data_IF_772871201500
#
_entry.id   IF_772871201500
#
_cell.length_a   1.000
_cell.length_b   1.000
_cell.length_c   1.000
_cell.angle_alpha   90.00
_cell.angle_beta   90.00
_cell.angle_gamma   90.00
#
_symmetry.space_group_name_H-M   'P 1'
#
loop_
_entity.id
_entity.type
_entity.pdbx_description
1 polymer ?
#
# COMPACT_ATOMS: atom_id res chain seq x y z
N UNK A 1 -24.94 20.66 5.01
CA UNK A 1 -23.71 20.34 5.09
C UNK A 1 -23.31 19.13 5.96
N UNK A 2 -23.89 19.37 7.29
CA UNK A 2 -23.67 18.32 8.18
C UNK A 2 -24.65 16.92 8.54
N UNK A 3 -25.82 16.85 7.40
CA UNK A 3 -26.41 16.00 7.33
C UNK A 3 -25.41 15.14 6.16
N UNK A 4 -24.45 15.64 4.81
CA UNK A 4 -23.91 15.01 4.59
C UNK A 4 -22.21 14.68 4.98
N UNK A 5 -22.03 15.18 6.28
CA UNK A 5 -20.68 14.63 6.65
C UNK A 5 -21.07 13.93 8.30
N UNK A 6 -22.74 13.59 8.29
CA UNK A 6 -23.19 12.72 9.35
C UNK A 6 -21.84 11.33 9.29
N UNK A 7 -21.91 10.81 8.33
CA UNK A 7 -21.72 9.25 8.24
C UNK A 7 -20.32 9.32 8.71
N UNK A 8 -19.53 9.68 7.97
CA UNK A 8 -17.87 10.47 8.40
C UNK A 8 -17.05 10.61 9.91
N UNK A 9 -18.44 11.65 10.46
CA UNK A 9 -18.22 11.85 11.79
C UNK A 9 -19.10 10.09 12.70
N UNK A 10 -19.90 9.96 12.03
CA UNK A 10 -20.27 8.84 13.20
C UNK A 10 -18.98 7.61 13.11
N UNK A 11 -18.61 7.43 12.36
CA UNK A 11 -17.57 6.58 12.19
C UNK A 11 -16.23 6.51 12.73
N UNK A 12 -15.57 8.22 12.76
CA UNK A 12 -14.78 8.22 13.56
C UNK A 12 -15.01 8.65 14.76
N UNK A 13 -16.27 8.99 15.33
CA UNK A 13 -16.39 8.53 16.39
C UNK A 13 -16.54 7.27 17.57
N UNK A 14 -16.99 6.22 16.36
CA UNK A 14 -16.79 4.84 16.76
C UNK A 14 -15.55 4.26 16.91
N UNK A 15 -14.89 4.33 15.45
CA UNK A 15 -13.30 4.18 15.66
C UNK A 15 -12.85 4.69 16.60
N UNK A 16 -12.96 5.76 17.41
CA UNK A 16 -12.16 6.61 18.94
C UNK A 16 -12.91 6.10 20.16
N UNK A 17 -13.66 4.80 19.80
CA UNK A 17 -14.71 4.12 21.07
C UNK A 17 -15.84 5.64 21.35
N UNK A 18 -15.91 6.51 21.24
CA UNK A 18 -16.30 7.14 21.92
C UNK A 18 -18.21 7.05 21.74
N UNK A 19 -18.68 6.10 20.79
CA UNK A 19 -19.76 5.83 20.20
C UNK A 19 -19.59 4.11 20.62
N UNK A 20 -20.57 3.94 21.28
CA UNK A 20 -20.62 1.84 21.51
C UNK A 20 -22.32 1.42 21.28
N UNK A 21 -23.37 2.33 20.83
CA UNK A 21 -24.08 1.69 20.56
C UNK A 21 -25.63 3.18 20.77
N UNK A 22 -26.42 2.89 19.92
CA UNK A 22 -27.28 3.87 19.45
C UNK A 22 -27.72 4.88 20.31
N UNK A 23 -27.67 4.67 21.57
CA UNK A 23 -28.33 5.93 22.67
C UNK A 23 -26.75 6.68 22.93
N UNK A 24 -25.77 5.97 23.09
CA UNK A 24 -24.46 6.84 22.90
C UNK A 24 -24.53 7.85 21.61
N UNK A 25 -24.59 7.75 20.46
CA UNK A 25 -24.69 8.43 19.58
C UNK A 25 -25.97 9.62 19.79
N UNK A 26 -27.13 9.17 19.92
CA UNK A 26 -28.13 10.51 20.57
C UNK A 26 -27.31 11.16 21.70
N UNK A 27 -26.74 10.85 22.70
CA UNK A 27 -26.01 11.35 23.78
C UNK A 27 -24.94 12.25 23.17
N UNK A 28 -24.37 11.81 22.25
CA UNK A 28 -23.13 12.38 21.27
C UNK A 28 -23.59 13.44 20.84
N UNK A 29 -24.47 13.58 20.08
CA UNK A 29 -24.98 14.71 19.15
C UNK A 29 -25.66 15.18 19.85
N UNK A 30 -26.36 15.54 20.90
CA UNK A 30 -26.82 16.44 22.03
C UNK A 30 -25.46 17.40 22.40
N UNK A 31 -24.52 16.79 22.63
CA UNK A 31 -22.98 17.21 22.73
C UNK A 31 -23.16 18.53 21.37
N UNK A 32 -23.70 18.13 20.46
CA UNK A 32 -23.00 18.85 19.01
C UNK A 32 -23.72 20.27 19.02
N UNK A 33 -22.76 21.21 17.93
CA UNK A 33 -23.67 22.46 17.84
C UNK A 33 -24.45 22.61 16.75
N UNK A 34 -24.22 21.13 15.94
CA UNK A 34 -25.85 21.06 15.06
C UNK A 34 -27.26 21.11 15.96
N UNK A 35 -27.26 20.10 16.78
CA UNK A 35 -28.11 19.51 17.87
C UNK A 35 -28.77 20.85 18.49
N UNK A 36 -27.73 21.75 18.65
CA UNK A 36 -28.36 22.38 19.53
C UNK A 36 -29.24 23.40 18.73
N UNK A 37 -28.72 24.08 17.15
CA UNK A 37 -29.25 24.90 16.31
C UNK A 37 -30.55 24.46 15.81
N UNK A 38 -30.38 22.53 15.13
CA UNK A 38 -31.57 21.84 14.86
C UNK A 38 -32.95 22.08 16.16
N UNK A 39 -32.90 21.65 17.59
CA UNK A 39 -33.09 22.08 18.22
C UNK A 39 -34.28 23.63 18.66
N UNK A 40 -33.35 24.73 17.90
CA UNK A 40 -34.05 25.70 18.07
C UNK A 40 -34.42 26.27 16.49
N UNK A 41 -34.08 25.80 15.81
CA UNK A 41 -34.89 26.13 14.35
C UNK A 41 -35.50 24.66 13.75
N UNK A 42 -36.16 24.16 14.16
CA UNK A 42 -36.16 22.29 13.52
C UNK A 42 -36.96 22.49 12.58
N UNK A 43 -37.92 23.18 11.97
CA UNK A 43 -38.22 22.96 10.58
C UNK A 43 -37.02 23.67 9.30
N UNK A 44 -35.94 24.31 10.13
CA UNK A 44 -34.98 24.25 9.15
C UNK A 44 -34.14 23.29 8.97
N UNK A 45 -33.63 22.64 10.10
CA UNK A 45 -32.51 21.61 10.12
C UNK A 45 -33.06 20.42 10.35
N UNK A 46 -34.94 20.16 10.10
CA UNK A 46 -35.26 19.06 9.84
C UNK A 46 -34.88 18.13 11.54
N UNK A 47 -35.25 18.82 12.44
CA UNK A 47 -34.80 18.20 13.78
C UNK A 47 -35.83 17.02 13.96
N UNK A 48 -37.17 16.75 13.26
CA UNK A 48 -38.27 16.19 13.58
C UNK A 48 -37.38 14.70 12.86
N UNK A 49 -37.46 13.49 13.26
CA UNK A 49 -36.57 12.25 12.12
C UNK A 49 -35.21 12.37 12.50
N UNK A 50 -34.50 13.05 13.29
CA UNK A 50 -33.03 12.86 13.63
C UNK A 50 -32.75 11.91 14.26
N UNK A 51 -33.34 11.11 14.75
CA UNK A 51 -33.02 9.71 15.40
C UNK A 51 -33.17 8.81 14.34
N UNK A 52 -34.31 8.44 13.57
CA UNK A 52 -34.58 7.89 12.22
C UNK A 52 -32.95 8.28 11.20
N UNK A 53 -32.66 9.16 11.28
CA UNK A 53 -31.35 9.07 9.95
C UNK A 53 -30.58 8.91 10.99
N UNK A 54 -30.08 8.69 11.98
CA UNK A 54 -28.89 8.53 12.81
C UNK A 54 -28.94 6.93 12.68
N UNK A 55 -29.78 6.76 13.05
CA UNK A 55 -30.02 5.15 12.63
C UNK A 55 -30.08 4.49 11.61
N UNK A 56 -30.77 4.88 10.15
CA UNK A 56 -30.17 4.62 9.15
C UNK A 56 -28.80 4.89 8.59
N UNK A 57 -28.26 6.06 9.27
CA UNK A 57 -26.83 6.62 8.99
C UNK A 57 -25.92 4.83 9.19
N UNK A 58 -26.26 4.67 10.78
CA UNK A 58 -25.41 3.14 11.61
C UNK A 58 -25.60 2.44 10.60
N UNK A 59 -26.85 1.95 10.34
CA UNK A 59 -27.62 0.84 9.41
C UNK A 59 -26.51 0.38 7.97
N UNK A 60 -26.66 1.91 7.14
CA UNK A 60 -25.75 2.08 5.99
C UNK A 60 -24.55 1.84 6.51
N UNK A 61 -23.42 2.36 7.80
CA UNK A 61 -21.92 2.23 8.10
C UNK A 61 -21.47 0.89 7.86
N UNK A 62 -23.01 -0.13 8.73
CA UNK A 62 -23.29 -1.47 8.78
C UNK A 62 -22.49 -2.01 7.51
N UNK A 63 -24.08 -2.27 6.88
CA UNK A 63 -24.02 -2.37 5.37
C UNK A 63 -22.78 -2.86 4.25
N UNK A 64 -22.07 -1.06 5.04
CA UNK A 64 -20.41 -0.67 3.86
C UNK A 64 -19.53 -1.29 4.40
N UNK A 65 -19.81 -2.00 5.60
CA UNK A 65 -18.71 -2.77 6.35
C UNK A 65 -17.53 -1.71 7.29
N UNK A 66 -17.92 -0.48 7.34
CA UNK A 66 -17.35 0.53 8.09
C UNK A 66 -17.52 0.60 9.54
N UNK A 67 -18.56 -0.04 10.13
CA UNK A 67 -19.02 -0.21 11.53
C UNK A 67 -19.28 -1.76 11.77
N UNK A 68 -19.28 -2.75 12.85
CA UNK A 68 -19.83 -3.48 13.09
C UNK A 68 -20.41 -3.58 14.05
N UNK A 69 -22.01 -4.29 13.54
CA UNK A 69 -23.13 -4.33 15.10
C UNK A 69 -23.02 -5.83 15.59
N UNK A 70 -23.38 -6.19 16.73
CA UNK A 70 -24.45 -7.05 17.52
C UNK A 70 -25.56 -7.21 17.59
N UNK A 71 -26.36 -8.06 17.78
CA UNK A 71 -27.72 -8.49 18.54
C UNK A 71 -28.12 -7.22 18.97
N UNK A 72 -27.38 -7.03 20.34
CA UNK A 72 -27.74 -6.10 20.87
C UNK A 72 -27.50 -4.49 20.35
N UNK A 73 -27.26 -4.22 19.30
CA UNK A 73 -26.80 -3.02 18.69
C UNK A 73 -25.95 -2.21 19.09
N UNK A 74 -24.48 -2.94 19.94
CA UNK A 74 -23.58 -2.79 20.25
C UNK A 74 -22.38 -2.20 19.06
N UNK A 75 -21.92 -1.50 18.50
CA UNK A 75 -21.19 -1.08 17.54
C UNK A 75 -19.38 -0.53 17.82
N UNK A 76 -19.16 -1.70 16.70
CA UNK A 76 -17.53 -1.77 17.02
C UNK A 76 -17.26 -1.14 15.79
N UNK A 77 -15.53 -0.76 15.48
CA UNK A 77 -15.25 0.04 14.52
C UNK A 77 -14.65 -1.33 13.93
N UNK A 78 -14.22 -1.64 12.76
CA UNK A 78 -14.34 -2.16 11.33
C UNK A 78 -12.78 -1.95 11.32
N UNK A 79 -11.72 -2.82 10.32
CA UNK A 79 -10.56 -2.52 10.30
C UNK A 79 -10.74 -0.59 8.93
N UNK A 80 -11.46 -1.24 8.06
CA UNK A 80 -11.93 -0.17 7.22
C UNK A 80 -12.48 1.25 7.78
N UNK A 81 -13.31 1.04 8.66
CA UNK A 81 -13.72 2.33 9.59
C UNK A 81 -12.67 2.81 10.33
N UNK A 82 -11.85 1.89 11.05
CA UNK A 82 -10.42 2.52 12.05
C UNK A 82 -9.13 3.24 11.10
N UNK A 83 -9.00 2.62 9.44
CA UNK A 83 -8.02 3.24 8.62
C UNK A 83 -8.50 4.94 7.90
N UNK A 84 -10.34 4.36 7.97
CA UNK A 84 -10.72 5.60 7.25
C UNK A 84 -10.68 7.33 8.15
N UNK A 85 -10.92 6.56 9.38
CA UNK A 85 -10.71 7.67 10.60
C UNK A 85 -9.59 8.44 10.40
N UNK A 86 -8.33 6.88 10.85
CA UNK A 86 -7.14 7.38 10.79
C UNK A 86 -6.57 8.37 10.16
N UNK A 87 -7.08 8.11 8.86
CA UNK A 87 -6.23 9.23 7.83
C UNK A 87 -7.33 10.13 7.13
N UNK A 88 -8.26 10.25 8.12
CA UNK A 88 -9.21 11.40 7.90
C UNK A 88 -9.79 11.41 6.30
N UNK A 89 -10.39 10.10 5.82
CA UNK A 89 -10.85 9.67 4.55
C UNK A 89 -11.71 10.11 4.47
N UNK A 90 -12.80 10.48 3.39
CA UNK A 90 -14.20 10.44 3.20
C UNK A 90 -14.41 9.13 2.24
N UNK A 91 -15.62 8.62 3.14
CA UNK A 91 -15.85 7.38 3.25
C UNK A 91 -16.24 6.32 1.80
N UNK A 92 -16.52 7.39 0.86
CA UNK A 92 -16.25 6.83 -0.91
C UNK A 92 -14.67 6.47 -0.96
N UNK A 93 -13.35 7.30 -0.70
CA UNK A 93 -12.42 6.99 -0.78
C UNK A 93 -11.80 5.98 -0.28
N UNK A 94 -12.69 5.36 1.16
CA UNK A 94 -11.92 4.29 1.69
C UNK A 94 -12.81 3.28 0.57
N UNK A 95 -13.67 3.18 0.39
CA UNK A 95 -14.85 2.47 -0.74
C UNK A 95 -14.14 1.80 -1.70
N UNK A 96 -13.57 2.26 -2.23
CA UNK A 96 -12.26 2.40 -3.67
C UNK A 96 -11.39 1.67 -3.10
N UNK A 97 -10.61 2.36 -1.81
CA UNK A 97 -9.31 1.54 -1.49
C UNK A 97 -9.90 -0.16 -1.14
N UNK A 98 -10.86 -0.29 -0.41
CA UNK A 98 -11.07 -1.42 0.01
C UNK A 98 -11.68 -2.26 -1.35
N UNK A 99 -11.90 -1.98 -2.39
CA UNK A 99 -12.47 -2.34 -3.62
C UNK A 99 -11.33 -2.54 -4.57
N UNK A 100 -9.99 -1.87 -4.48
CA UNK A 100 -8.85 -2.16 -5.23
C UNK A 100 -8.29 -2.94 -4.13
N UNK A 101 -8.37 -3.63 -3.03
CA UNK A 101 -7.78 -4.23 -2.16
C UNK A 101 -8.64 -6.07 -2.68
N UNK A 102 -9.29 -5.85 -2.80
CA UNK A 102 -10.12 -7.00 -3.49
C UNK A 102 -10.18 -7.18 -4.80
N UNK A 103 -9.23 -6.52 -5.37
CA UNK A 103 -8.76 -7.32 -6.68
C UNK A 103 -7.47 -8.25 -7.14
N UNK A 104 -7.49 -9.11 -7.62
CA UNK A 104 -6.89 -10.34 -7.69
C UNK A 104 -5.14 -10.17 -8.52
N UNK A 105 -5.85 -8.75 -9.02
CA UNK A 105 -4.23 -8.59 -9.78
C UNK A 105 -3.91 -6.88 -9.18
N UNK A 106 -3.19 -6.34 -8.84
CA UNK A 106 -2.77 -5.32 -8.44
C UNK A 106 -1.65 -4.67 -9.20
N UNK A 107 -2.22 -3.41 -9.70
CA UNK A 107 -1.06 -2.89 -10.78
C UNK A 107 -0.85 -1.42 -10.25
N UNK A 108 0.73 -0.62 -11.03
CA UNK A 108 0.79 0.76 -10.38
C UNK A 108 -0.27 1.40 -10.59
N UNK A 109 -0.68 1.29 -12.35
CA UNK A 109 -1.39 1.98 -12.96
C UNK A 109 -3.32 2.05 -12.36
N UNK A 110 -3.36 1.10 -11.35
CA UNK A 110 -4.82 0.65 -10.80
C UNK A 110 -4.64 1.78 -9.33
N UNK A 111 -3.55 1.93 -8.78
CA UNK A 111 -3.02 2.11 -7.25
C UNK A 111 -3.40 3.56 -7.83
N UNK A 112 -2.66 3.93 -8.86
CA UNK A 112 -2.82 5.72 -8.77
C UNK A 112 -3.78 5.57 -9.72
N UNK A 113 -4.72 5.51 -10.47
CA UNK A 113 -6.00 5.63 -11.17
C UNK A 113 -7.24 5.42 -9.43
N UNK A 114 -6.77 4.31 -9.22
CA UNK A 114 -7.60 5.11 -7.48
C UNK A 114 -7.27 5.82 -6.80
N UNK A 115 -6.61 5.91 -6.77
CA UNK A 115 -5.50 7.62 -6.13
C UNK A 115 -6.10 8.69 -6.60
N UNK A 116 -6.49 8.75 -7.89
CA UNK A 116 -6.33 10.16 -9.14
C UNK A 116 -8.25 10.38 -8.46
N UNK A 117 -9.22 9.17 -8.58
CA UNK A 117 -10.12 9.04 -8.26
C UNK A 117 -10.33 9.77 -6.61
N UNK A 118 -9.95 9.86 -6.35
CA UNK A 118 -10.28 10.18 -4.79
C UNK A 118 -11.15 11.55 -4.35
N UNK A 119 -11.93 11.39 -4.02
CA UNK A 119 -12.68 12.59 -3.24
C UNK A 119 -11.61 13.65 -2.86
N UNK A 120 -10.59 13.77 -2.56
CA UNK A 120 -9.97 14.89 -2.00
C UNK A 120 -9.34 15.91 -3.20
N UNK A 121 -10.03 15.27 -4.73
CA UNK A 121 -9.46 15.90 -5.99
C UNK A 121 -10.78 16.03 -6.57
N UNK A 122 -12.17 15.94 -6.36
CA UNK A 122 -13.07 16.23 -6.62
C UNK A 122 -13.36 18.02 -7.21
N UNK A 123 -12.47 18.43 -6.84
CA UNK A 123 -12.32 20.29 -6.85
C UNK A 123 -11.68 20.88 -8.27
N UNK A 124 -10.70 19.79 -8.64
CA UNK A 124 -9.97 19.50 -9.68
C UNK A 124 -10.73 19.75 -10.90
N UNK A 125 -10.53 20.72 -11.75
CA UNK A 125 -10.95 20.88 -13.31
C UNK A 125 -9.85 20.59 -14.15
N UNK A 126 -9.95 19.95 -15.49
CA UNK A 126 -9.00 20.28 -16.69
C UNK A 126 -9.38 21.45 -17.62
N UNK A 127 -8.22 22.16 -17.70
CA UNK A 127 -8.42 23.48 -18.74
C UNK A 127 -8.56 22.97 -20.27
N UNK A 128 -9.01 23.37 -21.03
CA UNK A 128 -8.91 23.13 -22.75
C UNK A 128 -7.68 22.82 -23.28
N UNK A 129 -6.50 23.76 -22.58
CA UNK A 129 -5.45 23.83 -23.00
C UNK A 129 -3.95 22.67 -22.11
N UNK A 130 -4.58 21.79 -21.43
CA UNK A 130 -4.12 20.70 -21.23
C UNK A 130 -4.44 19.54 -21.14
N UNK A 131 -5.58 19.00 -22.09
CA UNK A 131 -6.16 18.23 -22.63
C UNK A 131 -5.25 17.10 -23.64
N UNK A 132 -4.91 18.21 -24.61
CA UNK A 132 -3.93 17.57 -25.29
C UNK A 132 -2.44 16.71 -24.71
N UNK A 133 -2.05 17.13 -23.68
CA UNK A 133 -0.74 17.20 -22.93
C UNK A 133 -1.88 15.62 -21.65
N UNK A 134 -2.71 15.64 -21.62
CA UNK A 134 -3.30 14.42 -20.36
C UNK A 134 -3.50 13.30 -21.54
N UNK A 135 -4.16 13.53 -22.70
CA UNK A 135 -4.26 12.61 -23.51
C UNK A 135 -3.00 11.87 -23.99
N UNK A 136 -2.24 12.44 -24.07
CA UNK A 136 -0.74 12.03 -24.82
C UNK A 136 -0.54 11.09 -23.15
N UNK A 137 -0.45 11.35 -22.50
CA UNK A 137 0.19 10.34 -21.64
C UNK A 137 -0.51 9.35 -21.17
N UNK A 138 -2.33 9.80 -21.31
CA UNK A 138 -2.69 8.68 -21.44
C UNK A 138 -3.17 7.92 -22.17
N UNK A 139 -2.20 8.31 -23.21
CA UNK A 139 -2.33 7.38 -25.05
C UNK A 139 -2.25 5.45 -24.48
N UNK A 140 -3.13 5.05 -24.97
CA UNK A 140 -3.48 3.33 -24.39
C UNK A 140 -3.85 2.99 -23.13
N UNK A 141 -4.20 3.92 -22.07
CA UNK A 141 -4.72 3.31 -20.91
C UNK A 141 -6.66 4.12 -21.13
N UNK A 142 -6.87 2.26 -20.83
CA UNK A 142 -8.72 2.94 -20.55
C UNK A 142 -8.69 3.14 -19.42
N UNK A 143 -9.73 4.63 -18.48
CA UNK A 143 -9.89 4.83 -17.43
C UNK A 143 -11.33 5.15 -17.20
N UNK A 144 -11.99 4.87 -16.28
CA UNK A 144 -13.25 5.31 -15.90
C UNK A 144 -13.09 6.55 -15.06
N UNK A 145 -12.56 7.53 -15.41
CA UNK A 145 -12.19 8.40 -14.62
C UNK A 145 -12.83 9.74 -15.20
N UNK A 146 -13.37 10.83 -14.62
CA UNK A 146 -14.23 12.12 -15.47
C UNK A 146 -12.42 13.42 -15.15
N UNK A 147 -12.60 14.15 -16.15
CA UNK A 147 -12.02 15.01 -16.77
C UNK A 147 -11.06 16.10 -15.93
N UNK A 148 -11.41 15.88 -14.43
CA UNK A 148 -10.45 16.37 -13.44
C UNK A 148 -9.81 15.55 -12.88
N UNK A 149 -10.32 14.28 -12.44
CA UNK A 149 -8.96 13.03 -12.02
C UNK A 149 -8.59 12.14 -12.88
N UNK A 150 -9.07 12.08 -14.42
CA UNK A 150 -8.35 12.14 -15.84
C UNK A 150 -6.52 12.86 -15.63
N UNK A 151 -6.98 14.32 -15.14
CA UNK A 151 -5.97 15.28 -15.66
C UNK A 151 -4.72 15.01 -13.92
N UNK A 152 -5.55 14.58 -12.81
CA UNK A 152 -4.62 14.06 -11.64
C UNK A 152 -4.03 12.59 -12.51
N UNK A 153 -4.51 11.45 -13.07
CA UNK A 153 -3.72 10.23 -12.97
C UNK A 153 -2.88 10.54 -14.33
N UNK A 154 -2.63 11.55 -14.80
CA UNK A 154 -1.78 12.02 -15.62
C UNK A 154 -0.59 12.80 -14.92
N UNK A 155 -0.67 13.71 -14.34
CA UNK A 155 0.27 13.98 -13.68
C UNK A 155 1.11 12.99 -12.92
N UNK A 156 0.49 12.55 -12.05
CA UNK A 156 0.86 11.05 -11.12
C UNK A 156 1.80 10.47 -12.30
N UNK A 157 1.31 9.88 -13.17
CA UNK A 157 2.18 8.52 -14.09
C UNK A 157 3.14 9.69 -14.53
N UNK A 158 3.30 11.16 -15.14
CA UNK A 158 4.24 11.97 -15.50
C UNK A 158 5.13 12.16 -14.10
N UNK A 159 4.71 12.48 -13.55
CA UNK A 159 5.66 12.29 -11.94
C UNK A 159 6.18 11.35 -11.91
N UNK A 160 6.16 9.82 -11.83
CA UNK A 160 6.78 8.63 -11.72
C UNK A 160 8.22 8.78 -12.75
N UNK A 161 7.98 9.52 -13.90
CA UNK A 161 9.04 9.57 -15.03
C UNK A 161 9.66 10.57 -14.49
N UNK A 162 9.20 11.78 -14.06
CA UNK A 162 9.85 13.24 -13.87
C UNK A 162 9.67 13.99 -15.02
N UNK A 163 8.41 13.70 -15.79
CA UNK A 163 7.98 14.38 -17.10
C UNK A 163 6.75 14.97 -17.25
N UNK A 164 6.71 15.49 -15.99
CA UNK A 164 5.33 16.63 -16.30
C UNK A 164 5.38 17.41 -16.89
N UNK A 165 4.66 17.74 -18.15
CA UNK A 165 4.71 18.67 -19.14
C UNK A 165 4.16 20.15 -18.67
N UNK A 166 4.86 21.64 -19.01
CA UNK A 166 4.92 22.53 -18.87
C UNK A 166 3.43 22.57 -19.01
N UNK A 167 2.53 22.04 -19.27
CA UNK A 167 0.70 22.58 -19.50
C UNK A 167 0.07 22.29 -18.25
N UNK A 168 1.09 21.33 -17.20
CA UNK A 168 0.42 20.70 -16.00
C UNK A 168 1.15 21.15 -14.53
N UNK A 169 2.17 21.79 -14.69
CA UNK A 169 3.24 22.16 -14.08
C UNK A 169 2.40 22.92 -12.62
N UNK A 170 1.51 24.29 -12.88
CA UNK A 170 1.15 24.80 -12.33
C UNK A 170 0.37 24.14 -11.20
N UNK A 171 -0.16 23.08 -11.68
CA UNK A 171 -1.22 22.19 -10.15
C UNK A 171 -0.41 21.12 -10.22
N UNK A 172 1.26 20.31 -10.97
CA UNK A 172 1.36 18.93 -10.42
C UNK A 172 1.79 19.20 -8.55
N UNK A 173 2.50 20.14 -8.32
CA UNK A 173 3.29 20.04 -6.89
C UNK A 173 2.07 19.85 -6.21
N UNK A 174 1.00 20.72 -5.99
CA UNK A 174 -0.01 20.37 -4.93
C UNK A 174 -0.64 18.73 -5.45
N UNK A 175 -1.39 18.83 -6.65
CA UNK A 175 -2.13 17.37 -6.57
C UNK A 175 -0.53 16.07 -5.82
N UNK A 176 0.31 16.55 -6.28
CA UNK A 176 1.51 15.01 -6.04
C UNK A 176 1.54 15.36 -4.66
N UNK A 177 1.44 16.16 -3.73
CA UNK A 177 1.36 16.23 -1.93
C UNK A 177 0.23 15.60 -1.77
N UNK A 178 -1.14 16.39 -2.39
CA UNK A 178 -2.24 14.89 -1.70
C UNK A 178 -2.37 14.07 -1.78
N UNK A 179 -1.48 13.19 -3.28
CA UNK A 179 -1.55 11.96 -3.77
C UNK A 179 -0.55 11.47 -2.92
N UNK A 180 0.18 11.71 -2.37
CA UNK A 180 1.65 11.05 -1.72
C UNK A 180 0.79 11.26 -0.43
N UNK A 181 -0.22 11.79 0.47
CA UNK A 181 -0.68 11.35 1.62
C UNK A 181 -1.87 10.18 1.40
N UNK A 182 -2.09 10.34 -0.09
CA UNK A 182 -3.62 9.37 -0.24
C UNK A 182 -2.70 7.78 -0.38
N UNK A 183 -1.36 7.70 -0.93
CA UNK A 183 -0.82 6.41 -1.36
C UNK A 183 -0.30 5.91 0.23
N UNK A 184 0.25 6.74 0.85
CA UNK A 184 0.78 6.53 2.13
C UNK A 184 -0.90 5.71 3.18
N UNK A 185 -1.71 6.20 3.01
CA UNK A 185 -2.95 5.71 3.72
C UNK A 185 -3.08 4.53 2.90
N UNK A 186 -3.05 5.02 1.57
CA UNK A 186 -3.89 3.05 0.75
C UNK A 186 -2.62 2.48 0.89
N UNK A 187 -1.67 2.73 1.06
CA UNK A 187 -0.47 1.73 1.58
C UNK A 187 -0.82 0.83 2.55
N UNK A 188 -1.05 1.25 3.84
CA UNK A 188 -1.68 0.83 5.12
C UNK A 188 -2.96 -0.07 4.65
N UNK A 189 -4.08 0.09 3.81
CA UNK A 189 -5.68 -0.35 4.03
C UNK A 189 -4.61 -1.39 2.86
N UNK A 190 -4.05 -1.86 1.44
CA UNK A 190 -3.59 -2.77 1.16
C UNK A 190 -2.75 -3.80 2.01
N UNK A 191 -1.84 -2.99 3.07
CA UNK A 191 -1.55 -4.30 3.62
C UNK A 191 -2.66 -5.08 5.03
N UNK A 192 -3.27 -4.24 5.78
CA UNK A 192 -4.58 -4.46 6.23
C UNK A 192 -5.31 -5.59 5.18
N UNK A 193 -5.94 -5.35 4.40
CA UNK A 193 -7.27 -6.04 3.48
C UNK A 193 -6.41 -6.67 2.29
N UNK A 194 -4.90 -7.11 1.75
CA UNK A 194 -4.54 -7.79 0.71
C UNK A 194 -3.26 -8.37 0.95
N UNK A 195 -2.91 -7.64 1.91
CA UNK A 195 -1.78 -8.08 2.88
C UNK A 195 -0.60 -7.39 2.27
N UNK A 196 0.94 -8.18 2.95
CA UNK A 196 2.32 -7.71 2.54
C UNK A 196 2.84 -6.71 1.45
N UNK A 197 2.41 -7.48 0.26
CA UNK A 197 2.82 -7.70 -1.05
C UNK A 197 2.16 -6.99 -1.93
N UNK A 198 0.88 -6.26 -1.55
CA UNK A 198 0.10 -5.24 -1.95
C UNK A 198 0.51 -4.27 -1.50
N UNK A 199 1.07 -4.05 -0.72
CA UNK A 199 1.44 -3.02 0.48
C UNK A 199 2.88 -2.41 -0.01
N UNK A 200 3.83 -3.57 -0.36
CA UNK A 200 4.80 -2.82 -0.94
C UNK A 200 5.00 -2.36 -2.26
N UNK A 201 3.99 -3.20 -2.94
CA UNK A 201 3.35 -2.66 -4.51
C UNK A 201 3.02 -0.74 -4.63
N UNK A 202 2.28 -0.99 -3.65
CA UNK A 202 2.12 0.65 -2.87
C UNK A 202 2.96 1.40 -2.47
N UNK A 203 4.08 0.96 -1.74
CA UNK A 203 5.26 2.10 -1.16
C UNK A 203 6.27 2.38 -2.60
N UNK A 204 6.03 1.07 -3.40
CA UNK A 204 7.00 1.47 -4.45
C UNK A 204 6.40 2.46 -5.45
N UNK A 205 5.23 2.36 -5.50
CA UNK A 205 4.36 3.32 -6.19
C UNK A 205 4.55 4.74 -5.65
N UNK A 206 4.57 4.99 -4.39
CA UNK A 206 4.38 6.18 -3.48
C UNK A 206 5.83 6.78 -3.74
N UNK A 207 7.16 6.05 -3.42
CA UNK A 207 8.57 6.14 -3.66
C UNK A 207 8.95 6.71 -5.31
N UNK A 208 8.31 6.31 -6.45
CA UNK A 208 8.52 6.59 -7.55
C UNK A 208 7.37 7.79 -7.86
N UNK A 209 6.63 7.84 -7.35
CA UNK A 209 6.12 9.51 -7.43
C UNK A 209 6.62 10.57 -6.39
N UNK A 210 7.10 10.12 -5.35
CA UNK A 210 7.89 11.20 -4.96
C UNK A 210 9.15 11.94 -5.15
N UNK A 211 9.84 10.74 -5.71
CA UNK A 211 11.09 10.81 -6.27
C UNK A 211 11.36 11.00 -7.60
N UNK A 212 10.58 10.93 -8.64
CA UNK A 212 10.55 11.15 -9.81
C UNK A 212 11.43 10.12 -10.36
N UNK A 213 11.36 8.27 -10.00
CA UNK A 213 12.70 7.56 -10.44
C UNK A 213 11.60 6.62 -11.54
N UNK A 214 12.54 5.60 -12.43
CA UNK A 214 11.71 4.73 -12.69
C UNK A 214 11.59 3.49 -11.95
N UNK A 215 10.96 2.21 -12.14
CA UNK A 215 11.20 0.55 -12.03
C UNK A 215 12.23 0.10 -11.39
N UNK A 216 13.05 0.49 -11.91
CA UNK A 216 14.31 -0.09 -11.86
C UNK A 216 15.44 0.69 -10.55
N UNK A 217 15.27 1.80 -10.68
CA UNK A 217 15.78 2.84 -9.50
C UNK A 217 14.86 2.75 -8.35
N UNK A 218 13.62 2.34 -7.67
CA UNK A 218 13.07 2.68 -7.17
C UNK A 218 13.42 2.23 -6.06
N UNK A 219 13.97 1.22 -5.96
CA UNK A 219 14.85 0.21 -4.48
C UNK A 219 15.91 0.90 -4.24
N UNK A 220 16.73 1.62 -4.97
CA UNK A 220 17.75 2.46 -4.58
C UNK A 220 17.19 3.94 -3.52
N UNK A 221 15.84 4.45 -3.93
CA UNK A 221 15.20 5.92 -2.84
C UNK A 221 15.64 5.01 -1.49
N UNK A 222 15.42 3.33 -0.95
CA UNK A 222 15.35 3.15 -0.13
C UNK A 222 16.78 3.57 0.70
N UNK A 223 17.75 4.27 0.20
CA UNK A 223 18.97 4.19 0.86
C UNK A 223 19.10 5.71 0.97
N UNK A 224 19.93 5.79 2.53
CA UNK A 224 19.78 7.47 2.90
C UNK A 224 20.91 8.25 2.02
N UNK A 225 20.47 9.24 1.43
CA UNK A 225 21.05 10.35 0.76
C UNK A 225 20.81 10.07 -1.07
N UNK A 226 20.61 9.09 -1.39
CA UNK A 226 20.09 8.73 -3.07
C UNK A 226 19.05 9.16 -3.09
N UNK A 227 19.18 10.82 -3.32
CA UNK A 227 17.52 11.11 -4.59
C UNK A 227 17.54 10.97 -5.84
N UNK A 228 16.28 11.36 -6.26
CA UNK A 228 16.58 10.99 -8.13
C UNK A 228 17.46 10.86 -8.93
N UNK A 229 18.32 12.20 -9.26
CA UNK A 229 19.33 12.05 -9.92
C UNK A 229 20.16 10.94 -9.55
N UNK A 230 20.92 10.95 -8.48
CA UNK A 230 22.05 9.58 -7.74
C UNK A 230 21.10 8.49 -8.40
N UNK A 231 19.74 8.25 -7.81
CA UNK A 231 19.45 6.98 -8.12
C UNK A 231 19.21 6.73 -9.60
N UNK A 232 18.57 7.96 -10.70
CA UNK A 232 19.03 7.34 -12.34
C UNK A 232 20.43 6.89 -12.53
N UNK A 233 21.37 7.62 -11.97
CA UNK A 233 22.51 7.76 -12.33
C UNK A 233 23.17 6.43 -12.19
N UNK A 234 22.82 5.72 -10.88
CA UNK A 234 23.58 4.32 -10.34
C UNK A 234 22.51 3.48 -11.17
N UNK A 235 21.12 3.65 -11.51
CA UNK A 235 20.29 2.49 -12.41
C UNK A 235 21.18 2.48 -13.73
N UNK A 236 21.33 3.60 -14.43
CA UNK A 236 22.05 4.20 -15.69
C UNK A 236 23.86 2.77 -15.89
N UNK A 237 23.98 3.05 -14.64
CA UNK A 237 25.59 2.20 -14.38
C UNK A 237 25.19 0.59 -14.22
N UNK A 238 23.68 0.16 -13.88
CA UNK A 238 23.37 -1.36 -14.18
C UNK A 238 23.71 -1.12 -12.26
N UNK A 239 23.71 -0.25 -11.00
CA UNK A 239 23.46 -0.38 -10.23
C UNK A 239 22.11 -0.19 -9.77
N UNK A 240 21.13 -1.05 -9.42
CA UNK A 240 19.19 -1.27 -8.92
C UNK A 240 19.09 -1.56 -7.49
N UNK A 241 20.16 -1.31 -7.19
CA UNK A 241 19.72 -1.93 -5.09
C UNK A 241 20.52 -1.56 -4.48
N UNK A 242 20.46 -2.04 -3.22
CA UNK A 242 21.24 -1.15 -2.21
C UNK A 242 22.12 -2.48 -1.99
N UNK A 243 22.19 -4.01 -2.33
CA UNK A 243 22.65 -4.72 -2.58
C UNK A 243 23.34 -4.61 -3.76
N UNK A 244 23.58 -4.11 -4.47
CA UNK A 244 24.40 -3.92 -5.65
C UNK A 244 25.39 -2.31 -5.33
N UNK A 245 24.74 -1.34 -4.58
CA UNK A 245 25.32 -0.38 -4.23
C UNK A 245 26.82 -1.05 -3.16
N UNK A 246 26.21 -1.79 -2.49
CA UNK A 246 27.59 -2.51 -1.16
C UNK A 246 28.17 -3.41 -2.30
N UNK A 247 28.10 -4.02 -3.35
CA UNK A 247 28.66 -4.95 -4.16
C UNK A 247 29.80 -4.02 -4.73
N UNK A 248 29.43 -3.07 -5.19
CA UNK A 248 30.10 -1.66 -5.94
C UNK A 248 31.20 -1.10 -5.42
N UNK A 249 30.91 -0.98 -4.00
CA UNK A 249 31.39 0.00 -3.18
C UNK A 249 32.02 1.15 -3.24
N UNK A 250 32.90 1.52 -2.81
CA UNK A 250 33.05 3.77 -2.96
C UNK A 250 33.75 3.07 -4.15
N UNK A 251 34.29 2.57 -4.73
CA UNK A 251 35.46 2.96 -5.79
C UNK A 251 34.20 2.54 -7.14
N UNK A 252 33.40 1.72 -6.94
CA UNK A 252 32.60 1.38 -8.35
C UNK A 252 31.50 2.84 -8.33
N UNK A 253 30.93 3.56 -7.31
CA UNK A 253 30.26 4.68 -6.79
C UNK A 253 31.17 5.98 -7.32
N UNK A 254 32.04 5.89 -7.27
CA UNK A 254 33.09 7.06 -7.79
C UNK A 254 33.34 7.19 -8.88
N UNK A 255 33.47 5.61 -9.98
CA UNK A 255 33.25 5.64 -11.15
C UNK A 255 32.15 5.90 -11.86
N UNK A 256 30.86 5.98 -11.07
CA UNK A 256 29.68 6.64 -11.55
C UNK A 256 29.42 8.51 -11.69
N UNK A 257 31.04 9.31 -10.73
CA UNK A 257 30.95 10.27 -10.83
C UNK A 257 30.59 11.00 -9.47
N UNK A 258 30.58 10.11 -8.48
CA UNK A 258 29.89 10.49 -6.70
C UNK A 258 31.60 11.22 -6.37
N UNK A 259 31.43 11.82 -5.38
CA UNK A 259 32.78 12.28 -4.75
C UNK A 259 32.86 11.30 -3.52
N UNK A 260 33.93 10.91 -3.22
CA UNK A 260 34.66 10.02 -2.44
C UNK A 260 33.66 9.99 -1.15
N UNK A 261 33.81 11.13 -0.56
CA UNK A 261 32.87 10.86 1.04
C UNK A 261 31.08 11.32 1.01
N UNK A 262 30.84 11.15 -0.49
CA UNK A 262 29.25 10.83 -0.72
C UNK A 262 28.99 9.33 -1.19
N UNK A 263 30.30 8.73 -1.55
CA UNK A 263 30.26 7.37 -1.87
C UNK A 263 29.96 5.99 -1.00
N UNK A 264 31.35 6.42 0.09
CA UNK A 264 31.23 6.27 1.40
C UNK A 264 30.15 6.07 2.79
N UNK A 265 29.40 7.27 2.43
CA UNK A 265 28.53 7.85 3.31
C UNK A 265 26.98 6.66 2.61
N UNK A 266 26.63 7.16 1.01
CA UNK A 266 26.23 5.76 0.53
C UNK A 266 25.80 4.49 0.83
N UNK A 267 27.72 4.08 0.74
CA UNK A 267 27.30 2.41 1.12
C UNK A 267 27.32 1.90 2.50
N UNK A 268 27.80 3.08 3.24
CA UNK A 268 27.12 2.93 4.86
C UNK A 268 25.76 2.58 4.73
N UNK A 269 24.96 3.75 4.24
CA UNK A 269 23.39 4.13 4.25
C UNK A 269 23.38 2.43 3.72
N UNK A 270 23.22 2.21 2.36
CA UNK A 270 23.06 0.82 1.80
C UNK A 270 23.32 -0.18 3.13
N UNK A 271 24.17 -0.41 3.58
CA UNK A 271 24.83 -1.49 4.36
C UNK A 271 23.27 -1.74 5.78
N UNK A 272 23.13 -0.42 5.72
CA UNK A 272 21.46 -0.52 7.32
C UNK A 272 20.44 -0.76 6.22
N UNK A 273 20.35 -0.69 4.82
CA UNK A 273 19.05 -1.32 4.40
C UNK A 273 18.93 -2.97 4.54
N UNK A 274 17.86 -3.58 4.83
CA UNK A 274 18.01 -4.95 5.40
C UNK A 274 18.36 -5.78 3.58
N UNK A 275 18.96 -6.66 3.49
CA UNK A 275 19.06 -7.74 2.85
C UNK A 275 18.67 -9.22 3.23
N UNK A 276 17.77 -9.81 2.45
CA UNK A 276 17.09 -11.20 2.60
C UNK A 276 18.14 -12.24 2.43
N UNK A 277 18.42 -13.29 2.73
CA UNK A 277 19.28 -14.00 3.01
C UNK A 277 18.17 -15.70 3.24
N UNK A 278 18.27 -16.44 2.08
CA UNK A 278 17.08 -17.57 1.94
C UNK A 278 17.84 -19.14 2.53
N UNK A 279 18.07 -19.79 3.05
CA UNK A 279 18.94 -21.00 3.31
C UNK A 279 17.63 -22.41 2.98
N UNK A 280 17.62 -23.35 2.39
CA UNK A 280 16.92 -24.32 2.10
C UNK A 280 16.98 -25.27 3.17
N UNK A 281 18.63 -25.51 4.25
CA UNK A 281 18.83 -26.23 5.00
C UNK A 281 18.68 -27.51 4.97
N UNK A 282 17.46 -28.13 5.30
CA UNK A 282 17.41 -29.52 5.73
C UNK A 282 16.35 -30.10 4.38
N UNK A 283 15.77 -29.02 3.76
CA UNK A 283 15.23 -29.61 2.56
C UNK A 283 15.93 -30.86 1.60
N UNK A 284 15.24 -31.99 1.30
CA UNK A 284 16.10 -33.11 0.56
C UNK A 284 15.76 -32.21 -0.88
N UNK A 285 16.69 -33.26 -1.52
CA UNK A 285 16.72 -33.04 -3.32
C UNK A 285 15.38 -34.08 -3.90
N UNK A 286 15.07 -35.40 -2.93
CA UNK A 286 14.13 -36.11 -3.31
C UNK A 286 13.13 -36.63 -1.81
N UNK A 287 12.04 -37.12 -2.48
CA UNK A 287 11.24 -37.60 -1.61
C UNK A 287 10.47 -38.39 -2.30
N UNK A 288 9.98 -39.73 -1.53
CA UNK A 288 9.63 -40.87 -2.09
C UNK A 288 8.16 -40.31 -2.23
N UNK A 289 6.74 -41.34 -3.20
CA UNK A 289 5.66 -41.40 -3.32
C UNK A 289 5.24 -41.44 -1.58
N UNK A 290 4.16 -40.64 -0.73
CA UNK A 290 3.62 -40.81 0.31
C UNK A 290 4.44 -40.13 1.43
N UNK A 291 5.45 -40.20 1.20
CA UNK A 291 6.53 -39.71 2.10
C UNK A 291 6.23 -38.58 2.71
N UNK A 292 6.40 -37.96 3.99
CA UNK A 292 6.21 -36.38 4.24
C UNK A 292 7.41 -36.59 5.16
N UNK A 293 7.66 -35.20 4.96
CA UNK A 293 8.80 -34.61 5.51
C UNK A 293 8.92 -33.25 6.25
N UNK A 294 9.07 -32.99 7.67
CA UNK A 294 8.83 -31.49 8.27
C UNK A 294 10.22 -30.73 7.67
N UNK A 295 10.29 -30.17 6.85
CA UNK A 295 11.44 -29.25 6.62
C UNK A 295 11.59 -28.09 7.07
N UNK A 296 12.57 -26.99 7.10
CA UNK A 296 12.58 -25.73 7.86
C UNK A 296 13.47 -24.78 6.55
N UNK A 297 13.34 -24.13 6.62
CA UNK A 297 13.42 -22.83 5.61
C UNK A 297 14.21 -21.28 6.55
N UNK A 298 15.37 -21.76 6.31
CA UNK A 298 16.11 -20.05 7.49
C UNK A 298 15.64 -19.00 5.99
N UNK A 299 15.47 -18.01 7.02
CA UNK A 299 15.19 -16.48 6.21
C UNK A 299 15.90 -15.61 7.03
N UNK A 300 16.79 -15.08 6.36
CA UNK A 300 17.97 -13.88 7.33
C UNK A 300 17.85 -12.53 6.65
N UNK A 301 18.11 -11.65 7.70
CA UNK A 301 17.68 -10.25 7.28
C UNK A 301 19.47 -9.91 7.88
N UNK A 302 20.13 -9.58 6.55
CA UNK A 302 21.74 -8.88 6.88
C UNK A 302 21.55 -7.40 6.73
N UNK A 303 21.58 -6.53 7.61
CA UNK A 303 21.92 -5.13 7.49
C UNK A 303 21.39 -4.19 8.56
N UNK A 304 20.00 -5.01 8.64
CA UNK A 304 18.96 -4.41 9.51
C UNK A 304 17.78 -5.02 9.69
N UNK A 305 17.24 -4.74 11.07
CA UNK A 305 15.68 -5.16 10.94
C UNK A 305 14.70 -4.79 10.52
N UNK A 306 13.86 -5.17 9.87
CA UNK A 306 12.71 -4.73 9.12
C UNK A 306 11.11 -5.48 9.26
N UNK A 307 10.16 -5.17 9.06
CA UNK A 307 9.26 -5.79 8.94
C UNK A 307 9.16 -6.32 7.62
N UNK A 308 8.58 -8.10 7.90
CA UNK A 308 8.42 -8.78 6.29
C UNK A 308 6.77 -9.46 6.19
N UNK A 309 7.00 -9.76 5.14
CA UNK A 309 5.85 -10.66 4.95
C UNK A 309 6.51 -11.98 4.12
N UNK A 310 6.57 -13.44 4.71
CA UNK A 310 7.09 -14.07 4.45
C UNK A 310 6.52 -15.32 3.90
N UNK A 311 6.03 -15.83 2.48
CA UNK A 311 5.30 -16.60 1.98
C UNK A 311 5.76 -17.62 1.07
N UNK A 312 5.43 -19.08 1.65
CA UNK A 312 6.47 -20.13 0.80
C UNK A 312 4.98 -20.23 0.20
N UNK A 313 4.93 -20.90 -1.09
CA UNK A 313 4.49 -22.04 -2.23
C UNK A 313 4.65 -23.28 -2.59
N UNK A 314 4.05 -24.02 -3.06
CA UNK A 314 4.77 -25.51 -3.51
C UNK A 314 3.55 -25.85 -4.84
N UNK A 315 4.03 -25.74 -5.51
CA UNK A 315 3.41 -25.41 -7.39
C UNK A 315 2.02 -24.53 -7.35
N UNK A 316 2.48 -23.05 -6.59
CA UNK A 316 2.00 -22.28 -6.98
C UNK A 316 0.40 -21.64 -5.85
N UNK A 317 0.79 -22.79 -4.95
CA UNK A 317 -0.15 -23.39 -3.96
C UNK A 317 0.83 -22.74 -2.59
N UNK A 318 -0.35 -21.80 -1.96
CA UNK A 318 0.04 -21.36 -0.37
C UNK A 318 0.21 -22.40 0.39
N UNK A 319 1.29 -22.50 1.15
CA UNK A 319 1.69 -23.31 2.22
C UNK A 319 1.15 -22.86 3.50
N UNK A 320 2.16 -21.49 3.41
CA UNK A 320 1.95 -20.73 4.53
C UNK A 320 2.44 -19.39 4.57
N UNK A 321 1.66 -18.21 5.13
CA UNK A 321 2.39 -16.83 5.14
C UNK A 321 2.30 -15.98 6.21
N UNK A 322 3.13 -15.30 6.66
CA UNK A 322 3.87 -15.09 8.23
C UNK A 322 3.67 -13.55 7.82
N UNK A 323 3.34 -12.95 8.59
CA UNK A 323 3.79 -10.93 8.85
C UNK A 323 5.00 -10.89 10.36
N UNK A 324 5.96 -10.87 10.26
CA UNK A 324 6.80 -10.48 11.13
C UNK A 324 7.84 -8.93 11.51
N UNK A 325 7.95 -8.94 12.19
CA UNK A 325 9.58 -7.88 12.68
C UNK A 325 10.61 -8.76 12.47
N UNK A 326 11.68 -8.85 11.42
CA UNK A 326 13.14 -9.97 11.14
C UNK A 326 14.21 -8.54 11.35
N UNK A 327 14.78 -9.32 12.33
CA UNK A 327 16.13 -8.83 13.11
C UNK A 327 16.79 -10.01 13.43
N UNK A 328 17.82 -10.33 12.11
CA UNK A 328 18.34 -11.57 11.97
C UNK A 328 18.19 -12.73 11.37
N UNK A 329 17.51 -13.71 12.10
CA UNK A 329 17.28 -15.19 11.58
C UNK A 329 15.83 -15.69 12.12
N UNK A 330 15.10 -16.17 10.71
CA UNK A 330 14.02 -16.87 11.33
C UNK A 330 13.75 -18.03 10.67
N UNK A 331 13.07 -19.45 11.19
CA UNK A 331 13.22 -20.42 10.46
C UNK A 331 11.32 -20.60 10.27
N UNK A 332 11.14 -20.99 9.30
CA UNK A 332 9.29 -21.15 8.84
C UNK A 332 9.73 -22.69 8.27
N UNK A 333 8.31 -23.50 8.94
CA UNK A 333 8.54 -25.34 8.62
C UNK A 333 7.17 -25.25 7.63
N UNK A 334 7.98 -25.98 7.12
CA UNK A 334 7.10 -26.47 5.74
C UNK A 334 7.08 -27.82 5.57
N UNK A 335 6.55 -28.56 5.15
CA UNK A 335 5.91 -29.90 4.83
C UNK A 335 6.35 -30.56 3.55
N UNK A 336 7.34 -31.12 3.12
CA UNK A 336 7.36 -32.23 1.47
C UNK A 336 6.54 -33.13 2.25
N UNK A 337 5.93 -32.89 0.98
CA UNK A 337 5.12 -34.43 0.65
C UNK A 337 5.18 -34.38 -0.53
N UNK A 338 5.30 -36.00 -1.19
CA UNK A 338 5.22 -36.70 -1.93
C UNK A 338 3.84 -37.23 -3.16
N UNK A 339 3.12 -36.45 -3.68
CA UNK A 339 2.34 -36.87 -4.42
C UNK A 339 2.42 -38.27 -5.46
N UNK A 340 1.29 -38.82 -5.49
CA UNK A 340 1.55 -39.54 -6.22
C UNK A 340 1.52 -39.60 -8.07
N UNK A 341 0.85 -38.27 -8.35
CA UNK A 341 0.27 -37.51 -9.62
C UNK A 341 1.55 -36.00 -9.98
N UNK A 342 2.69 -36.44 -9.06
CA UNK A 342 3.55 -35.33 -9.47
C UNK A 342 5.13 -35.94 -10.07
N UNK A 343 5.34 -35.00 -11.11
CA UNK A 343 6.84 -36.01 -10.52
C UNK A 343 8.51 -34.79 -9.64
N UNK A 344 7.97 -33.52 -9.59
CA UNK A 344 8.70 -33.10 -8.76
C UNK A 344 7.88 -31.43 -8.34
N UNK A 345 8.47 -31.18 -7.18
CA UNK A 345 7.53 -30.09 -6.47
C UNK A 345 8.66 -28.52 -6.40
N UNK A 346 7.83 -27.69 -7.21
CA UNK A 346 8.67 -26.38 -7.07
C UNK A 346 8.58 -25.29 -5.60
N UNK A 347 9.20 -25.74 -4.58
CA UNK A 347 9.03 -24.46 -3.57
C UNK A 347 9.62 -23.22 -3.52
N UNK A 348 8.78 -22.36 -3.36
CA UNK A 348 8.87 -20.71 -3.64
C UNK A 348 8.98 -20.38 -1.97
N UNK A 349 10.21 -19.00 -1.94
CA UNK A 349 10.12 -18.96 -0.49
C UNK A 349 10.01 -17.05 -1.50
N UNK A 350 8.86 -16.17 -0.78
CA UNK A 350 8.93 -15.07 -1.35
C UNK A 350 8.95 -14.37 0.04
N UNK A 351 9.69 -13.57 0.12
CA UNK A 351 9.79 -11.85 1.48
C UNK A 351 10.12 -10.94 0.38
N UNK A 352 8.89 -10.20 1.27
CA UNK A 352 8.28 -8.73 0.81
C UNK A 352 8.80 -7.80 2.14
N UNK A 353 9.08 -6.19 2.36
CA UNK A 353 9.00 -5.67 2.91
C UNK A 353 7.74 -4.47 2.70
N UNK A 354 6.88 -4.93 3.53
CA UNK A 354 5.50 -3.50 3.00
C UNK A 354 6.07 -2.01 3.04
N UNK A 355 6.89 -1.89 4.21
CA UNK A 355 7.40 -0.58 4.53
C UNK A 355 8.26 0.44 3.50
N UNK A 356 9.26 -0.69 3.11
CA UNK A 356 10.14 -0.11 1.94
C UNK A 356 10.01 -0.49 0.88
N UNK A 357 10.26 0.82 -0.21
CA UNK A 357 10.58 0.23 -1.64
C UNK A 357 11.43 -0.58 -2.31
N UNK A 358 11.51 -1.50 -1.73
CA UNK A 358 12.50 -2.51 -2.24
C UNK A 358 11.59 -4.04 -2.98
N UNK A 359 12.70 -4.44 -4.30
CA UNK A 359 11.72 -5.75 -4.87
C UNK A 359 11.39 -6.48 -3.67
N UNK A 360 10.26 -7.40 -3.69
CA UNK A 360 10.45 -8.42 -3.07
C UNK A 360 11.42 -9.66 -3.66
N UNK A 361 12.26 -10.83 -2.27
CA UNK A 361 12.75 -11.29 -2.55
C UNK A 361 12.41 -12.66 -2.72
N UNK A 362 12.79 -13.61 -3.60
CA UNK A 362 12.39 -14.73 -4.60
C UNK A 362 13.29 -15.72 -4.74
N UNK A 363 13.19 -16.93 -3.40
CA UNK A 363 14.06 -17.96 -3.67
C UNK A 363 13.57 -19.20 -4.08
N UNK A 364 14.12 -20.52 -4.76
CA UNK A 364 13.14 -21.11 -5.14
C UNK A 364 13.79 -22.49 -4.92
N UNK A 365 13.45 -23.74 -4.66
CA UNK A 365 13.94 -25.04 -4.39
C UNK A 365 12.95 -26.12 -5.25
N UNK A 366 13.75 -27.25 -5.90
CA UNK A 366 12.61 -28.18 -6.50
C UNK A 366 13.52 -28.94 -5.99
N UNK A 367 12.13 -30.45 -5.47
CA UNK A 367 12.67 -31.76 -4.78
C UNK A 367 12.01 -32.89 -6.40
N UNK A 368 12.74 -33.48 -6.08
CA UNK A 368 11.85 -35.01 -7.09
C UNK A 368 11.05 -35.40 -6.30
N UNK A 369 9.87 -35.99 -7.12
CA UNK A 369 9.30 -36.96 -6.37
C UNK A 369 9.63 -38.42 -7.04
N UNK A 370 9.59 -39.83 -6.14
CA UNK A 370 10.12 -40.70 -6.50
C UNK A 370 9.54 -41.88 -6.08
#
# INVERSE_FOLDING_TARGET
RLAAELPAHLNAEVAMGTIRGLDAVMAWLETTFYYVRARSEPDAYGFDGIRDRVRDTLESLVEEGFVAADDDLRVEPTTLGRLASKYYLRLETARRFRELAGRERLTADGILATVAGAAAFDSVSARAAEADAVDRILEGRDTALEDGHRKVFAILLASMADTVPSELRSDAWVIRQNALRLLAALSEFLDELAGPRAANLACRVEARVEHGVSREAVALTAVDGVGSRRADRLADAGITSPAAIRAAGTAGLSNVGMGEGVAERIVEAAGAVPQIRVDWGTFPERVAVGENELCEVAVTAVGGGARVGIRVTVNDVEMTATTTYLDGETTVPVGVFGPPDADALTFVVEVVFPDLPVMPVRAERQVVVE
#
